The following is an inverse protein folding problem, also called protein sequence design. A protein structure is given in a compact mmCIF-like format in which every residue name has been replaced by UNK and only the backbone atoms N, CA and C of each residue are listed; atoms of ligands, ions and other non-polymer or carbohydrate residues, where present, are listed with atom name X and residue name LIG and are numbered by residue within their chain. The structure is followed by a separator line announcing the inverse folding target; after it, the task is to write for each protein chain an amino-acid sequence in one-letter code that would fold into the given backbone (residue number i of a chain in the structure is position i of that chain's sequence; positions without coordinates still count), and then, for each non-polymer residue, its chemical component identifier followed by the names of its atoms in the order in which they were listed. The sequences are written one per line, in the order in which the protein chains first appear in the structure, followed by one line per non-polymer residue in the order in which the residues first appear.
data_IF_131072306593
#
_entry.id   IF_131072306593
#
_cell.length_a   1.000
_cell.length_b   1.000
_cell.length_c   1.000
_cell.angle_alpha   90.00
_cell.angle_beta   90.00
_cell.angle_gamma   90.00
#
_symmetry.space_group_name_H-M   'P 1'
#
loop_
_entity.id
_entity.type
_entity.pdbx_description
1 polymer ?
#
# COMPACT_ATOMS: atom_id res chain seq x y z
N UNK A 1 -80.06 -9.44 -23.44
CA UNK A 1 -78.95 -8.64 -22.80
C UNK A 1 -77.45 -9.50 -22.71
N UNK A 2 -76.45 -8.75 -23.66
CA UNK A 2 -74.83 -8.65 -23.06
C UNK A 2 -74.23 -7.75 -23.00
N UNK A 3 -73.14 -7.74 -21.90
CA UNK A 3 -72.32 -6.89 -22.03
C UNK A 3 -71.35 -6.91 -20.38
N UNK A 4 -70.02 -6.21 -21.00
CA UNK A 4 -68.98 -6.18 -20.56
C UNK A 4 -68.39 -7.01 -19.54
N UNK A 5 -67.49 -8.52 -19.79
CA UNK A 5 -66.62 -8.39 -19.17
C UNK A 5 -65.31 -9.12 -19.63
N UNK A 6 -64.80 -8.34 -20.69
CA UNK A 6 -63.77 -8.90 -21.61
C UNK A 6 -62.36 -7.49 -21.00
N UNK A 7 -62.83 -6.65 -20.38
CA UNK A 7 -61.73 -5.63 -20.72
C UNK A 7 -60.59 -5.33 -19.48
N UNK A 8 -61.41 -5.44 -18.39
CA UNK A 8 -60.48 -5.45 -16.79
C UNK A 8 -59.30 -6.86 -17.28
N UNK A 9 -59.29 -7.84 -17.35
CA UNK A 9 -58.07 -8.34 -17.47
C UNK A 9 -56.95 -7.93 -17.94
N UNK A 10 -57.05 -7.21 -19.23
CA UNK A 10 -55.79 -6.89 -20.53
C UNK A 10 -55.44 -5.69 -19.36
N UNK A 11 -56.20 -5.04 -18.85
CA UNK A 11 -55.92 -3.62 -17.99
C UNK A 11 -54.77 -3.67 -16.98
N UNK A 12 -54.81 -5.08 -16.52
CA UNK A 12 -54.28 -5.60 -15.49
C UNK A 12 -52.86 -6.15 -15.70
N UNK A 13 -53.09 -6.51 -16.85
CA UNK A 13 -51.42 -7.24 -16.97
C UNK A 13 -50.79 -6.25 -17.36
N UNK A 14 -51.44 -5.31 -18.58
CA UNK A 14 -50.57 -4.11 -18.95
C UNK A 14 -49.65 -3.24 -17.47
N UNK A 15 -50.84 -2.58 -16.91
CA UNK A 15 -50.12 -2.69 -15.67
C UNK A 15 -49.06 -2.89 -14.68
N UNK A 16 -49.20 -4.43 -14.76
CA UNK A 16 -47.95 -5.07 -14.02
C UNK A 16 -46.89 -5.07 -14.84
N UNK A 17 -47.15 -5.43 -16.01
CA UNK A 17 -45.61 -5.59 -16.76
C UNK A 17 -45.02 -4.10 -16.92
N UNK A 18 -45.54 -2.74 -16.55
CA UNK A 18 -45.07 -1.56 -16.79
C UNK A 18 -44.40 -0.87 -15.33
N UNK A 19 -45.41 -1.69 -14.47
CA UNK A 19 -44.61 -1.21 -13.00
C UNK A 19 -43.22 -2.33 -12.64
N UNK A 20 -43.59 -3.90 -13.47
CA UNK A 20 -41.80 -4.37 -13.81
C UNK A 20 -40.80 -3.82 -14.40
N UNK A 21 -41.20 -3.12 -15.73
CA UNK A 21 -40.40 -2.45 -16.36
C UNK A 21 -39.40 -1.46 -15.57
N UNK A 22 -40.78 -0.33 -14.92
CA UNK A 22 -40.40 0.96 -13.75
C UNK A 22 -39.14 -0.11 -12.95
N UNK A 23 -39.55 -0.78 -11.82
CA UNK A 23 -38.67 -1.38 -11.03
C UNK A 23 -37.69 -1.46 -11.34
N UNK A 24 -37.25 -3.03 -12.75
CA UNK A 24 -35.97 -3.12 -13.38
C UNK A 24 -35.36 -1.95 -13.67
N UNK A 25 -35.21 -0.63 -14.07
CA UNK A 25 -34.81 0.24 -14.40
C UNK A 25 -34.42 1.09 -13.30
N UNK A 26 -35.42 1.14 -12.53
CA UNK A 26 -34.47 1.72 -10.63
C UNK A 26 -33.70 0.36 -10.12
N UNK A 27 -33.69 -0.41 -10.32
CA UNK A 27 -32.58 -1.42 -10.03
C UNK A 27 -31.48 -1.34 -10.97
N UNK A 28 -31.47 -0.86 -12.34
CA UNK A 28 -29.97 -0.99 -13.05
C UNK A 28 -29.44 0.11 -12.67
N UNK A 29 -30.24 1.89 -12.23
CA UNK A 29 -29.72 2.60 -11.60
C UNK A 29 -28.81 2.57 -10.30
N UNK A 30 -29.29 1.96 -9.74
CA UNK A 30 -28.49 1.78 -8.13
C UNK A 30 -27.39 0.69 -9.07
N UNK A 31 -26.50 1.72 -9.66
CA UNK A 31 -25.25 1.08 -9.85
C UNK A 31 -24.43 1.40 -8.35
N UNK A 32 -24.46 0.55 -7.28
CA UNK A 32 -23.65 0.44 -6.60
C UNK A 32 -22.21 1.06 -6.69
N UNK A 33 -21.45 2.22 -7.20
CA UNK A 33 -20.71 2.93 -7.01
C UNK A 33 -20.23 2.93 -5.67
N UNK A 34 -19.87 1.45 -5.26
CA UNK A 34 -19.29 1.81 -3.64
C UNK A 34 -17.95 1.38 -4.85
N UNK A 35 -17.42 2.87 -4.52
CA UNK A 35 -16.22 3.46 -4.80
C UNK A 35 -15.03 3.02 -3.55
N UNK A 36 -14.81 1.90 -4.12
CA UNK A 36 -13.78 1.55 -3.18
C UNK A 36 -12.59 2.08 -3.03
N UNK A 37 -12.31 3.09 -2.20
CA UNK A 37 -11.53 4.58 -2.23
C UNK A 37 -10.54 3.35 -1.86
N UNK A 38 -9.44 3.26 -3.46
CA UNK A 38 -8.26 2.28 -3.69
C UNK A 38 -7.52 3.14 -3.41
N UNK A 39 -6.20 2.58 -2.15
CA UNK A 39 -5.31 3.78 -1.90
C UNK A 39 -4.43 3.84 -2.86
N UNK A 40 -4.42 3.60 -4.39
CA UNK A 40 -4.15 4.23 -6.13
C UNK A 40 -4.66 5.21 -6.03
N UNK A 41 -5.97 5.52 -5.77
CA UNK A 41 -6.87 6.99 -5.94
C UNK A 41 -6.43 7.89 -5.32
N UNK A 42 -5.73 7.96 -4.32
CA UNK A 42 -4.86 8.97 -3.53
C UNK A 42 -3.65 9.50 -3.98
N UNK A 43 -3.10 8.69 -4.43
CA UNK A 43 -1.50 8.73 -5.50
C UNK A 43 -1.93 10.25 -6.00
N UNK A 44 -1.05 11.17 -6.16
CA UNK A 44 -1.16 12.37 -6.90
C UNK A 44 -1.54 13.90 -6.26
N UNK A 45 -2.80 13.32 -5.58
CA UNK A 45 -3.58 14.01 -4.93
C UNK A 45 -3.35 14.81 -3.89
N UNK A 46 -3.16 15.99 -3.61
CA UNK A 46 -2.91 16.80 -2.44
C UNK A 46 -3.23 16.12 -1.11
N UNK A 47 -2.37 16.08 -0.32
CA UNK A 47 -2.66 15.23 1.37
C UNK A 47 -3.51 16.31 1.97
N UNK A 48 -4.32 15.90 2.66
CA UNK A 48 -4.92 16.89 3.72
C UNK A 48 -3.81 17.98 4.77
N UNK A 49 -4.20 18.80 5.08
CA UNK A 49 -3.45 19.70 6.03
C UNK A 49 -3.62 19.00 6.71
N UNK A 50 -2.22 19.14 8.25
CA UNK A 50 -2.41 18.55 9.72
C UNK A 50 -1.70 19.48 10.22
N UNK A 51 -1.42 19.31 11.84
CA UNK A 51 -1.38 20.35 12.61
C UNK A 51 -1.14 18.91 14.09
N UNK A 52 0.28 18.85 14.75
CA UNK A 52 0.38 17.54 15.32
C UNK A 52 1.28 17.96 16.59
N UNK A 53 1.01 17.62 17.83
CA UNK A 53 2.16 17.60 18.30
C UNK A 53 2.74 16.58 19.12
N UNK A 54 4.18 16.19 19.17
CA UNK A 54 4.19 14.65 19.39
C UNK A 54 5.00 14.56 21.03
N UNK A 55 5.14 13.61 21.95
CA UNK A 55 5.10 13.44 22.84
C UNK A 55 6.06 14.01 23.91
N UNK A 56 7.07 14.68 23.03
CA UNK A 56 8.18 15.25 23.44
C UNK A 56 8.03 16.76 23.48
N UNK A 57 6.81 17.23 22.83
CA UNK A 57 6.17 18.33 22.78
C UNK A 57 6.65 19.13 21.31
N UNK A 58 7.53 18.74 20.27
CA UNK A 58 7.40 19.05 19.44
C UNK A 58 6.17 19.27 18.13
N UNK A 59 6.08 20.77 17.62
CA UNK A 59 4.93 20.89 16.59
C UNK A 59 5.63 19.81 15.30
N UNK A 60 4.53 19.24 14.57
CA UNK A 60 4.31 18.61 13.22
C UNK A 60 3.42 19.57 12.97
N UNK A 61 3.82 19.83 11.44
CA UNK A 61 2.52 20.77 10.71
C UNK A 61 2.61 20.37 9.10
N UNK A 62 1.63 20.50 8.16
CA UNK A 62 1.90 20.40 6.71
C UNK A 62 2.93 21.95 6.76
N UNK A 63 2.33 22.92 7.20
CA UNK A 63 3.01 24.20 7.11
C UNK A 63 4.61 24.39 6.67
N UNK A 64 5.11 23.87 8.17
CA UNK A 64 6.04 23.84 8.39
C UNK A 64 7.18 22.70 7.82
N UNK A 65 6.61 21.80 7.03
CA UNK A 65 7.40 20.64 6.42
C UNK A 65 6.61 20.95 4.53
N UNK A 66 6.39 22.44 4.40
CA UNK A 66 6.45 22.48 2.63
C UNK A 66 8.06 22.01 2.73
N UNK A 67 7.86 21.58 1.58
CA UNK A 67 8.79 21.50 0.26
C UNK A 67 9.97 20.28 0.73
N UNK A 68 9.02 19.89 1.59
CA UNK A 68 10.18 18.16 2.29
C UNK A 68 9.28 17.15 2.18
N UNK A 69 10.01 15.73 1.92
CA UNK A 69 8.90 14.33 1.71
C UNK A 69 8.42 13.96 3.59
N UNK A 70 7.59 13.68 3.50
CA UNK A 70 7.31 13.54 4.62
C UNK A 70 6.61 11.68 4.69
N UNK A 71 6.82 11.43 5.89
CA UNK A 71 6.89 9.77 6.24
C UNK A 71 5.58 9.62 7.20
N UNK A 72 4.58 9.08 6.86
CA UNK A 72 3.58 9.24 7.94
C UNK A 72 3.55 7.77 8.14
N UNK A 73 3.61 7.00 9.74
CA UNK A 73 3.22 5.86 9.66
C UNK A 73 2.25 5.61 10.96
N UNK A 74 1.26 5.04 10.33
CA UNK A 74 0.15 4.86 11.50
C UNK A 74 -0.03 3.53 11.82
N UNK A 75 -0.31 3.42 13.24
CA UNK A 75 -0.68 1.79 14.39
C UNK A 75 -0.88 2.35 15.10
N UNK A 76 -1.56 1.07 16.00
CA UNK A 76 -1.37 0.89 17.46
C UNK A 76 -0.96 -0.16 18.44
N UNK A 77 -0.79 0.20 19.54
CA UNK A 77 0.36 -0.64 20.59
C UNK A 77 0.06 -1.83 20.54
N UNK A 78 -1.46 -2.37 20.08
CA UNK A 78 -1.53 -4.10 19.73
C UNK A 78 -1.38 -4.65 18.55
N UNK A 79 -0.87 -3.68 17.83
CA UNK A 79 -0.85 -4.50 15.98
C UNK A 79 0.39 -5.02 16.13
N UNK A 80 0.32 -6.42 15.75
CA UNK A 80 0.92 -7.33 15.58
C UNK A 80 1.70 -7.12 14.05
N UNK A 81 1.43 -6.56 13.55
CA UNK A 81 2.12 -6.52 12.36
C UNK A 81 2.70 -5.40 12.35
N UNK A 82 2.29 -3.96 12.98
CA UNK A 82 2.87 -3.01 13.24
C UNK A 82 4.60 -3.30 13.96
N UNK A 83 4.49 -3.94 14.92
CA UNK A 83 5.37 -4.33 15.89
C UNK A 83 6.49 -4.79 14.73
N UNK A 84 5.76 -5.78 14.76
CA UNK A 84 6.87 -6.71 13.20
C UNK A 84 7.75 -5.69 12.17
N UNK A 85 7.03 -4.41 12.18
CA UNK A 85 7.49 -3.59 10.70
C UNK A 85 8.00 -2.67 11.74
N UNK A 86 8.38 -2.52 12.81
CA UNK A 86 9.41 -1.19 13.62
C UNK A 86 11.02 -1.43 13.24
N UNK A 87 11.71 -2.55 13.45
CA UNK A 87 13.24 -2.56 12.96
C UNK A 87 13.36 -2.21 12.03
N UNK A 88 12.63 -2.42 10.32
CA UNK A 88 12.56 -1.56 9.60
C UNK A 88 12.63 -0.15 9.43
N UNK A 89 11.76 -0.24 10.36
CA UNK A 89 11.16 1.84 9.78
C UNK A 89 12.57 2.37 10.63
N UNK A 90 12.93 1.28 11.97
CA UNK A 90 14.40 2.33 12.55
C UNK A 90 15.66 1.98 11.48
N UNK A 91 15.30 1.46 10.81
CA UNK A 91 16.54 1.47 9.81
C UNK A 91 16.63 2.71 8.77
N UNK A 92 15.34 2.83 8.31
CA UNK A 92 14.85 3.47 6.94
C UNK A 92 15.04 5.18 7.39
N UNK A 93 14.86 5.18 9.05
CA UNK A 93 15.09 6.77 10.00
C UNK A 93 16.47 6.91 10.41
N UNK A 94 17.15 6.21 10.09
CA UNK A 94 18.47 6.12 10.35
C UNK A 94 19.37 6.41 9.45
N UNK A 95 18.91 6.24 8.47
CA UNK A 95 19.28 6.36 6.97
C UNK A 95 19.13 8.05 6.48
N UNK A 96 18.05 8.55 6.85
CA UNK A 96 17.46 9.81 6.74
C UNK A 96 17.40 10.96 7.70
N UNK A 97 17.56 10.54 9.10
CA UNK A 97 17.51 11.70 10.05
C UNK A 97 18.69 12.59 9.91
N UNK A 98 19.25 12.82 9.08
CA UNK A 98 20.77 13.69 8.86
C UNK A 98 20.12 14.73 7.97
N UNK A 99 18.97 13.94 6.77
CA UNK A 99 18.51 14.61 5.57
C UNK A 99 17.66 15.07 6.43
N UNK A 100 17.78 17.15 6.23
CA UNK A 100 16.87 18.30 6.49
C UNK A 100 15.74 17.88 5.83
N UNK A 101 15.57 17.43 4.51
CA UNK A 101 14.78 17.50 3.41
C UNK A 101 13.51 16.47 3.83
N UNK A 102 13.98 15.11 4.49
CA UNK A 102 12.87 14.52 4.79
C UNK A 102 12.58 14.53 6.47
N UNK A 103 10.63 14.20 6.58
CA UNK A 103 10.31 14.52 8.37
C UNK A 103 9.61 13.06 8.62
N UNK A 104 9.40 12.37 9.65
CA UNK A 104 9.35 11.42 10.15
C UNK A 104 7.85 11.52 11.17
N UNK A 105 6.89 10.86 11.32
CA UNK A 105 6.02 10.82 11.85
C UNK A 105 5.03 9.39 12.29
N UNK A 106 5.13 8.99 13.67
CA UNK A 106 4.62 7.77 13.94
C UNK A 106 3.02 8.46 14.69
N UNK A 107 2.25 8.02 13.84
CA UNK A 107 0.77 8.53 14.24
C UNK A 107 0.21 7.11 15.31
N UNK A 108 -0.49 7.28 16.55
CA UNK A 108 -1.42 6.64 16.87
C UNK A 108 -2.85 6.92 17.76
N UNK A 109 -4.06 6.11 17.31
CA UNK A 109 -4.54 6.83 18.21
C UNK A 109 -4.84 6.41 19.79
N UNK A 110 -4.07 5.34 20.16
CA UNK A 110 -3.59 5.29 21.63
C UNK A 110 -3.56 6.63 22.29
N UNK A 111 -3.45 6.60 23.50
CA UNK A 111 -3.67 7.51 24.99
C UNK A 111 -1.88 7.32 25.16
N UNK A 112 -1.37 8.58 25.95
CA UNK A 112 0.00 8.68 26.07
C UNK A 112 0.51 7.86 26.37
N UNK A 113 -0.22 7.57 27.77
CA UNK A 113 0.08 6.06 28.61
C UNK A 113 0.56 4.54 28.03
N UNK A 114 -0.29 4.40 27.59
CA UNK A 114 -0.23 3.41 26.57
C UNK A 114 0.86 3.47 26.07
N UNK A 115 0.94 4.71 24.79
CA UNK A 115 1.83 4.81 24.17
C UNK A 115 3.58 4.99 24.76
N UNK A 116 3.83 5.23 26.00
CA UNK A 116 5.13 5.28 26.71
C UNK A 116 5.35 3.74 27.16
N UNK A 117 3.82 2.97 27.78
CA UNK A 117 4.19 1.35 27.75
C UNK A 117 4.71 0.49 27.01
N UNK A 118 4.18 1.08 25.40
CA UNK A 118 4.24 0.41 24.63
C UNK A 118 6.15 0.47 24.04
N UNK A 119 6.54 2.05 24.23
CA UNK A 119 7.77 2.24 23.52
C UNK A 119 9.10 2.29 24.64
N UNK A 120 8.70 1.78 25.71
CA UNK A 120 9.68 1.05 26.62
C UNK A 120 9.91 -0.93 26.03
N UNK A 121 8.99 -1.57 25.23
CA UNK A 121 9.39 -2.48 24.61
C UNK A 121 9.62 -2.45 23.63
N UNK A 122 9.31 -1.47 22.10
CA UNK A 122 9.32 -1.55 21.15
C UNK A 122 9.78 -0.27 20.59
N UNK A 123 10.83 0.05 20.94
CA UNK A 123 11.56 1.77 20.92
C UNK A 123 10.84 2.00 18.63
N UNK A 124 10.26 3.12 19.16
CA UNK A 124 10.54 3.88 17.68
C UNK A 124 11.17 4.99 17.76
N UNK A 125 12.34 5.38 16.88
CA UNK A 125 13.45 6.41 17.19
C UNK A 125 13.24 7.38 16.50
N UNK A 126 12.17 7.78 16.05
CA UNK A 126 11.60 8.86 15.42
C UNK A 126 10.09 9.52 16.06
N UNK A 127 9.78 10.70 15.65
CA UNK A 127 8.42 11.22 16.24
C UNK A 127 7.29 10.88 16.65
N UNK A 128 6.81 10.59 17.95
CA UNK A 128 5.43 9.98 18.04
C UNK A 128 4.55 10.80 19.00
N UNK A 129 3.06 10.57 17.83
CA UNK A 129 2.37 11.50 18.23
C UNK A 129 1.13 10.62 18.64
N UNK A 130 0.85 10.71 20.12
CA UNK A 130 -0.45 10.18 20.39
C UNK A 130 -1.74 10.42 20.45
N UNK A 131 -2.94 9.87 20.76
CA UNK A 131 -3.94 10.29 21.19
C UNK A 131 -4.64 11.54 19.81
N UNK A 132 -4.07 10.86 18.42
CA UNK A 132 -4.23 11.44 17.69
C UNK A 132 -5.22 10.77 16.41
N UNK A 133 -6.63 10.80 17.37
CA UNK A 133 -7.58 10.21 16.52
C UNK A 133 -8.13 11.46 15.27
N UNK A 134 -7.80 12.27 15.57
CA UNK A 134 -8.16 13.27 14.28
C UNK A 134 -7.35 13.13 13.31
N UNK A 135 -6.62 12.70 13.21
CA UNK A 135 -5.35 12.61 12.51
C UNK A 135 -5.47 11.77 11.69
N UNK A 136 -5.72 10.34 11.97
CA UNK A 136 -5.78 9.42 11.25
C UNK A 136 -7.65 9.12 11.05
N UNK A 137 -8.25 10.13 11.44
CA UNK A 137 -9.60 10.05 10.30
C UNK A 137 -9.33 11.03 9.17
N UNK A 138 -8.64 11.97 9.31
CA UNK A 138 -8.37 13.37 8.24
C UNK A 138 -7.25 12.27 7.25
N UNK A 139 -6.60 11.77 7.42
CA UNK A 139 -5.80 11.04 6.33
C UNK A 139 -6.86 9.51 6.15
N UNK A 140 -7.95 9.36 6.58
CA UNK A 140 -8.88 7.96 6.36
C UNK A 140 -8.64 6.54 6.51
N UNK A 141 -7.26 6.45 7.29
CA UNK A 141 -6.73 5.21 7.64
C UNK A 141 -7.53 4.53 8.08
N UNK A 142 -7.93 3.07 7.66
CA UNK A 142 -9.19 2.75 7.80
C UNK A 142 -8.18 0.94 7.90
N UNK A 143 -7.16 0.92 7.90
CA UNK A 143 -6.41 -0.13 7.85
C UNK A 143 -4.72 0.02 8.86
N UNK A 144 -4.42 -1.13 9.10
CA UNK A 144 -2.98 -0.42 10.24
C UNK A 144 -1.86 -2.09 10.04
N UNK A 145 -0.84 -1.90 9.69
CA UNK A 145 -0.49 -0.74 9.70
C UNK A 145 -0.52 0.02 8.26
N UNK A 146 -0.49 1.44 8.53
CA UNK A 146 -0.37 2.01 7.49
C UNK A 146 0.54 3.07 7.08
N UNK A 147 1.30 2.91 6.25
CA UNK A 147 2.63 3.82 5.69
C UNK A 147 2.29 5.19 5.10
N UNK A 148 2.52 6.09 4.55
CA UNK A 148 2.14 7.24 3.44
C UNK A 148 3.55 7.97 3.31
N UNK A 149 3.61 8.09 2.47
CA UNK A 149 4.81 9.09 1.80
C UNK A 149 4.03 10.18 1.00
N UNK A 150 4.65 11.43 1.39
CA UNK A 150 4.03 12.71 0.77
C UNK A 150 5.13 13.30 0.23
N UNK A 151 5.02 13.95 -1.13
CA UNK A 151 6.48 14.34 -1.55
C UNK A 151 6.52 15.97 -1.13
N UNK A 152 7.55 16.64 -1.95
CA UNK A 152 8.39 17.80 -1.98
C UNK A 152 6.67 19.05 -2.18
N UNK A 153 5.59 18.50 -2.78
CA UNK A 153 4.56 19.66 -3.21
C UNK A 153 3.21 19.17 -2.18
N UNK A 154 3.59 18.20 -1.19
CA UNK A 154 1.92 17.96 -0.35
C UNK A 154 1.16 17.19 -0.72
N UNK A 155 1.85 15.98 -2.04
CA UNK A 155 0.81 15.52 -2.73
C UNK A 155 1.12 13.59 -2.52
N UNK A 156 0.38 13.37 -1.81
CA UNK A 156 0.44 11.53 -1.71
C UNK A 156 1.45 11.27 -3.26
N UNK A 157 2.25 10.39 -2.49
CA UNK A 157 3.55 9.51 -2.77
C UNK A 157 3.04 8.52 -3.30
N UNK A 158 3.30 7.49 -1.83
CA UNK A 158 2.93 5.92 -1.67
C UNK A 158 1.85 6.29 -1.12
N UNK A 159 1.12 5.25 -0.79
CA UNK A 159 -0.10 4.84 0.63
C UNK A 159 0.04 3.16 0.54
N UNK A 160 0.61 2.78 1.47
CA UNK A 160 0.80 1.61 1.62
C UNK A 160 0.18 0.73 2.98
N UNK A 161 -1.34 -0.16 3.06
CA UNK A 161 -1.44 -0.67 4.41
C UNK A 161 -1.27 -1.99 4.11
N UNK A 162 -0.90 -2.38 5.52
CA UNK A 162 -0.49 -3.62 5.80
C UNK A 162 0.42 -4.24 6.22
N UNK A 163 1.55 -4.89 7.07
CA UNK A 163 2.47 -5.51 7.19
C UNK A 163 2.98 -6.69 6.15
N UNK A 164 4.30 -6.36 5.91
CA UNK A 164 4.60 -7.70 5.01
C UNK A 164 6.41 -6.77 5.10
N UNK A 165 7.39 -8.55 4.47
CA UNK A 165 8.15 -8.14 4.52
C UNK A 165 9.28 -7.30 3.28
N UNK A 166 10.49 -6.39 3.90
CA UNK A 166 10.76 -5.64 3.21
C UNK A 166 9.87 -4.34 2.99
N UNK A 167 9.39 -4.12 3.68
CA UNK A 167 8.51 -2.66 3.84
C UNK A 167 9.24 -1.54 3.80
N UNK A 168 10.60 -1.75 4.00
CA UNK A 168 11.43 -0.60 4.69
C UNK A 168 12.30 -0.42 3.39
N UNK A 169 12.52 -1.31 2.20
CA UNK A 169 13.02 -1.14 1.20
C UNK A 169 11.80 0.09 0.15
N UNK A 170 10.59 -0.84 0.52
CA UNK A 170 9.87 0.16 -0.85
C UNK A 170 9.63 1.57 -0.11
N UNK A 171 9.64 1.24 1.10
CA UNK A 171 9.72 3.04 1.64
C UNK A 171 10.68 4.04 1.45
N UNK A 172 11.91 3.11 1.94
CA UNK A 172 12.91 3.56 1.72
C UNK A 172 13.06 4.87 0.08
N UNK A 173 13.26 3.61 -1.35
CA UNK A 173 12.32 3.84 -2.54
C UNK A 173 11.73 4.65 -2.77
N UNK A 174 11.02 5.27 -1.89
CA UNK A 174 9.68 6.03 -2.43
C UNK A 174 9.81 7.35 -1.70
N UNK A 175 11.07 6.86 -0.12
CA UNK A 175 11.15 8.29 -0.29
C UNK A 175 12.57 9.36 -1.36
N UNK A 176 13.56 7.79 -1.54
CA UNK A 176 14.42 8.46 -2.73
C UNK A 176 14.09 9.20 -3.80
N UNK A 177 12.64 8.28 -4.40
CA UNK A 177 11.73 8.88 -5.56
C UNK A 177 11.47 10.31 -5.15
N UNK A 178 10.73 10.64 -4.71
CA UNK A 178 10.20 11.82 -4.00
C UNK A 178 11.18 12.67 -3.77
N UNK A 179 12.47 12.75 -2.95
CA UNK A 179 13.59 13.56 -3.18
C UNK A 179 13.91 14.16 -4.10
N UNK A 180 13.77 13.11 -5.41
CA UNK A 180 14.26 13.28 -6.59
C UNK A 180 13.36 13.61 -7.75
N UNK A 181 12.03 14.44 -6.80
CA UNK A 181 11.14 14.21 -8.34
C UNK A 181 10.34 13.73 -9.35
N UNK A 182 10.77 12.14 -8.57
CA UNK A 182 10.00 11.42 -9.80
C UNK A 182 8.85 11.36 -9.83
N UNK A 183 7.64 10.92 -10.56
CA UNK A 183 7.11 10.88 -10.74
C UNK A 183 6.14 9.62 -9.91
N UNK A 184 5.01 9.67 -9.34
CA UNK A 184 4.75 8.96 -8.29
C UNK A 184 4.36 7.61 -9.11
N UNK A 185 4.56 5.97 -8.76
CA UNK A 185 4.16 5.02 -9.32
C UNK A 185 2.63 4.21 -8.99
N UNK A 186 1.78 5.10 -9.45
CA UNK A 186 0.35 4.26 -9.68
C UNK A 186 0.36 3.09 -9.31
N UNK A 187 0.25 2.33 -8.12
CA UNK A 187 0.06 0.72 -8.53
C UNK A 187 -1.33 0.41 -8.83
N UNK A 188 -1.72 0.98 -9.95
CA UNK A 188 -2.65 0.15 -11.27
C UNK A 188 -1.84 -1.12 -10.86
N UNK A 189 -2.00 -2.20 -9.60
CA UNK A 189 -1.16 -3.38 -9.91
C UNK A 189 0.04 -3.56 -10.80
N UNK A 190 1.27 -3.05 -10.68
CA UNK A 190 2.18 -3.27 -11.41
C UNK A 190 2.05 -2.95 -12.70
N UNK A 191 1.88 -1.68 -13.55
CA UNK A 191 2.24 -2.12 -15.23
C UNK A 191 3.60 -3.11 -14.80
N UNK A 192 3.76 -4.51 -15.32
CA UNK A 192 4.74 -5.16 -14.87
C UNK A 192 4.73 -6.17 -13.47
N UNK A 193 3.51 -6.23 -13.08
CA UNK A 193 3.89 -7.07 -11.35
C UNK A 193 2.70 -8.62 -12.46
N UNK A 194 4.01 -9.36 -12.66
CA UNK A 194 3.54 -10.85 -12.78
C UNK A 194 3.23 -11.29 -11.68
N UNK A 195 1.68 -12.26 -11.67
CA UNK A 195 1.62 -12.75 -11.02
C UNK A 195 1.51 -14.81 -11.02
N UNK A 196 2.21 -15.24 -10.19
CA UNK A 196 2.67 -16.64 -10.43
C UNK A 196 1.88 -17.54 -9.56
N UNK A 197 1.13 -18.25 -10.38
CA UNK A 197 0.42 -19.52 -9.47
C UNK A 197 0.88 -20.67 -9.22
N UNK A 198 0.67 -21.54 -8.35
CA UNK A 198 1.42 -23.29 -8.51
C UNK A 198 1.82 -23.85 -10.30
N UNK A 199 1.13 -23.48 -10.90
CA UNK A 199 1.69 -24.27 -12.25
C UNK A 199 2.44 -23.23 -12.93
N UNK A 200 2.96 -22.22 -12.63
CA UNK A 200 3.91 -21.20 -13.12
C UNK A 200 5.50 -22.12 -13.19
N UNK A 201 5.98 -21.66 -14.05
CA UNK A 201 6.90 -22.49 -14.39
C UNK A 201 8.67 -21.28 -14.45
N UNK A 202 9.60 -21.96 -14.14
CA UNK A 202 11.04 -21.17 -13.78
C UNK A 202 12.06 -21.97 -15.05
N UNK A 203 13.21 -21.18 -15.23
CA UNK A 203 13.87 -21.73 -16.19
C UNK A 203 15.24 -21.76 -15.29
N UNK A 204 15.74 -22.97 -14.93
CA UNK A 204 17.20 -22.53 -14.34
C UNK A 204 18.41 -22.20 -15.39
N UNK A 205 19.63 -21.91 -15.17
CA UNK A 205 20.51 -21.47 -16.10
C UNK A 205 21.13 -22.74 -16.18
N UNK A 206 20.84 -23.90 -16.09
CA UNK A 206 20.91 -25.09 -16.55
C UNK A 206 20.41 -25.73 -17.97
N UNK A 207 19.00 -24.96 -17.99
CA UNK A 207 17.70 -25.19 -19.06
C UNK A 207 16.81 -25.62 -18.56
N UNK A 208 16.64 -26.07 -16.92
CA UNK A 208 15.84 -27.21 -16.44
C UNK A 208 15.09 -26.10 -16.20
N UNK A 209 13.23 -27.16 -16.51
CA UNK A 209 12.01 -25.90 -15.75
C UNK A 209 12.11 -26.51 -14.28
N UNK A 210 11.37 -25.43 -13.48
CA UNK A 210 10.97 -26.19 -11.82
C UNK A 210 9.91 -25.72 -11.60
N UNK A 211 9.04 -25.80 -11.20
CA UNK A 211 7.70 -25.83 -10.59
C UNK A 211 7.55 -24.21 -9.67
N UNK A 212 6.92 -23.19 -9.32
CA UNK A 212 6.56 -21.95 -8.63
C UNK A 212 6.90 -22.63 -7.13
N UNK A 213 6.09 -23.63 -6.85
CA UNK A 213 7.06 -24.09 -5.24
C UNK A 213 8.68 -24.28 -4.82
N UNK A 214 9.04 -24.63 -5.79
CA UNK A 214 10.43 -25.40 -5.77
C UNK A 214 11.64 -23.85 -6.00
N UNK A 215 10.76 -22.85 -6.95
CA UNK A 215 11.34 -21.84 -7.01
C UNK A 215 11.16 -20.57 -5.54
N UNK A 216 10.15 -21.09 -5.25
CA UNK A 216 10.42 -20.08 -3.64
C UNK A 216 11.24 -20.12 -3.02
N UNK A 217 11.55 -21.59 -3.09
CA UNK A 217 12.52 -22.28 -1.83
C UNK A 217 13.88 -21.84 -2.35
N UNK A 218 13.78 -21.76 -3.57
CA UNK A 218 15.94 -21.25 -4.19
C UNK A 218 15.46 -19.61 -3.90
N UNK A 219 14.53 -18.90 -4.04
CA UNK A 219 14.22 -17.74 -4.01
C UNK A 219 14.22 -17.10 -3.07
N UNK A 220 14.03 -17.89 -1.73
CA UNK A 220 14.17 -17.33 -0.34
C UNK A 220 15.27 -17.64 0.21
N UNK A 221 15.98 -17.96 -0.45
CA UNK A 221 17.63 -18.57 0.21
C UNK A 221 18.32 -17.97 -0.02
N UNK A 222 17.90 -16.53 -0.93
CA UNK A 222 18.46 -15.28 -1.37
C UNK A 222 19.88 -15.88 -2.06
N UNK A 223 20.10 -16.54 -2.43
CA UNK A 223 21.35 -17.23 -3.10
C UNK A 223 20.64 -16.89 -5.21
N UNK A 224 19.44 -16.44 -5.41
CA UNK A 224 18.85 -16.92 -6.35
C UNK A 224 18.28 -15.42 -6.96
N UNK A 225 18.53 -15.04 -8.01
CA UNK A 225 17.86 -13.74 -8.61
C UNK A 225 17.04 -14.68 -9.49
N UNK A 226 15.52 -13.30 -10.20
CA UNK A 226 15.02 -13.17 -10.86
C UNK A 226 15.16 -12.57 -11.93
N UNK A 227 15.33 -13.02 -13.67
CA UNK A 227 15.37 -12.36 -14.54
C UNK A 227 14.05 -12.48 -15.87
N UNK A 228 13.14 -11.67 -16.08
CA UNK A 228 12.79 -11.77 -17.28
C UNK A 228 13.51 -11.85 -18.87
N UNK A 229 13.22 -12.79 -19.19
CA UNK A 229 13.97 -13.10 -21.00
C UNK A 229 12.96 -13.28 -22.00
N UNK A 230 13.34 -13.54 -23.08
CA UNK A 230 12.76 -14.26 -24.28
C UNK A 230 13.65 -15.27 -24.97
N UNK A 231 12.98 -15.87 -25.53
CA UNK A 231 13.55 -17.32 -25.96
C UNK A 231 13.64 -16.89 -27.27
N UNK A 232 13.94 -17.29 -28.80
CA UNK A 232 14.06 -17.54 -30.02
C UNK A 232 13.11 -17.66 -30.67
N UNK A 233 11.89 -17.50 -30.38
CA UNK A 233 10.35 -17.60 -31.10
C UNK A 233 9.43 -16.21 -30.16
N UNK A 234 10.32 -15.26 -29.53
CA UNK A 234 9.80 -14.07 -28.68
C UNK A 234 9.18 -14.81 -27.24
N UNK A 235 9.27 -15.83 -26.99
CA UNK A 235 8.42 -16.07 -25.58
C UNK A 235 9.23 -16.01 -24.52
N UNK A 236 8.49 -15.39 -23.39
CA UNK A 236 9.07 -14.73 -22.41
C UNK A 236 8.92 -15.77 -21.63
N UNK A 237 10.11 -15.99 -20.68
CA UNK A 237 10.28 -16.91 -19.50
C UNK A 237 10.78 -16.16 -18.39
N UNK A 238 10.76 -16.61 -17.09
CA UNK A 238 11.66 -15.89 -15.75
C UNK A 238 12.54 -17.14 -15.47
N UNK A 239 13.50 -16.49 -15.92
CA UNK A 239 15.30 -17.35 -15.33
C UNK A 239 15.54 -16.83 -14.05
N UNK A 240 16.17 -17.88 -13.45
CA UNK A 240 16.50 -18.13 -12.04
C UNK A 240 17.90 -18.29 -11.90
N UNK A 241 18.94 -16.91 -11.81
CA UNK A 241 20.15 -17.52 -11.60
C UNK A 241 20.92 -17.45 -10.62
N UNK A 242 21.90 -17.88 -9.89
CA UNK A 242 22.49 -18.21 -8.86
C UNK A 242 23.51 -16.68 -8.99
N UNK A 243 23.39 -15.80 -7.80
CA UNK A 243 24.15 -15.37 -7.84
C UNK A 243 25.59 -15.23 -7.06
N UNK A 244 26.62 -14.75 -8.34
CA UNK A 244 28.07 -15.04 -8.14
C UNK A 244 28.27 -14.65 -6.49
N UNK A 245 29.60 -15.83 -6.28
CA UNK A 245 29.32 -15.63 -4.57
C UNK A 245 30.79 -14.77 -4.79
N UNK A 246 30.58 -13.44 -3.58
CA UNK A 246 31.56 -12.71 -3.77
C UNK A 246 32.64 -13.44 -2.94
N UNK A 247 33.32 -14.14 -3.90
CA UNK A 247 34.70 -14.45 -3.14
C UNK A 247 35.59 -12.72 -2.23
N UNK A 248 35.90 -12.66 -1.21
CA UNK A 248 36.22 -12.02 -0.64
C UNK A 248 37.65 -12.85 -1.29
N UNK A 249 38.10 -11.98 -2.17
CA UNK A 249 39.80 -12.44 -2.43
C UNK A 249 40.78 -11.49 -1.07
N UNK A 250 40.92 -12.17 0.07
CA UNK A 250 41.87 -12.25 1.11
C UNK A 250 42.94 -12.23 0.18
N UNK A 251 43.36 -10.83 -0.06
CA UNK A 251 45.39 -10.65 -0.01
C UNK A 251 45.63 -9.45 0.13
N UNK A 252 45.97 -9.23 0.68
CA UNK A 252 47.40 -7.97 1.84
C UNK A 252 46.38 -7.24 2.04
#
# INVERSE_FOLDING_TARGET
MHCKTRSILKMKRTVFVILSLLFISLLKGYSYNASLNSSSDLIGKRAPDFRMKDINGNLISSKDTKGKVIVLNFWFAACKPCIAEIPELNEVYKKYKTDTNVVFASITFDKLDRVNTFLKKHPLRYPVVADAKDICDVFKTTGYPTNIVIDKKGNYFEYITGGYSQIGHQISSSIQNALDNKKPVLNSAAAGSITFDNNSTFKLESGDLILYKDAIVLLSSQNYNIELKKDENDKKYFLLKKKKAILKDGNN
#
